data_IF_359609763822
#
_entry.id   IF_359609763822
#
_cell.length_a   1.000
_cell.length_b   1.000
_cell.length_c   1.000
_cell.angle_alpha   90.00
_cell.angle_beta   90.00
_cell.angle_gamma   90.00
#
_symmetry.space_group_name_H-M   'P 1'
#
loop_
_entity.id
_entity.type
_entity.pdbx_description
1 polymer ?
#
# COMPACT_ATOMS: atom_id res chain seq x y z
N UNK A 1 -11.99 -4.58 -45.79
CA UNK A 1 -11.02 -4.55 -44.44
C UNK A 1 -11.03 -3.45 -43.56
N UNK A 2 -11.92 -2.06 -44.31
CA UNK A 2 -11.90 -0.67 -43.84
C UNK A 2 -12.23 -0.44 -42.40
N UNK A 3 -13.24 -0.90 -42.56
CA UNK A 3 -14.83 -0.97 -41.45
C UNK A 3 -14.38 -1.76 -40.08
N UNK A 4 -13.81 -2.58 -40.33
CA UNK A 4 -13.11 -3.13 -39.26
C UNK A 4 -11.92 -2.55 -37.82
N UNK A 5 -11.25 -2.13 -39.23
CA UNK A 5 -10.52 -1.27 -38.11
C UNK A 5 -10.31 0.41 -37.52
N UNK A 6 -11.89 0.52 -38.03
CA UNK A 6 -12.40 1.54 -37.32
C UNK A 6 -13.05 1.53 -36.30
N UNK A 7 -13.60 0.47 -36.03
CA UNK A 7 -14.41 0.01 -35.02
C UNK A 7 -13.77 -0.76 -33.84
N UNK A 8 -12.58 -1.65 -34.04
CA UNK A 8 -11.87 -1.44 -32.71
C UNK A 8 -11.11 -0.90 -32.18
N UNK A 9 -10.56 0.37 -33.04
CA UNK A 9 -10.03 1.81 -32.17
C UNK A 9 -11.14 2.54 -31.12
N UNK A 10 -12.89 2.64 -31.32
CA UNK A 10 -13.44 3.22 -30.71
C UNK A 10 -14.26 2.09 -29.49
N UNK A 11 -13.94 0.75 -29.25
CA UNK A 11 -14.30 0.28 -27.99
C UNK A 11 -13.82 0.57 -26.58
N UNK A 12 -12.08 1.10 -27.03
CA UNK A 12 -11.13 1.28 -25.54
C UNK A 12 -11.13 2.57 -24.87
N UNK A 13 -11.18 3.62 -26.32
CA UNK A 13 -11.58 4.96 -25.22
C UNK A 13 -12.87 5.24 -24.69
N UNK A 14 -13.87 4.63 -24.78
CA UNK A 14 -14.66 5.15 -24.10
C UNK A 14 -15.37 4.11 -22.44
N UNK A 15 -14.53 3.36 -22.39
CA UNK A 15 -15.09 2.80 -20.91
C UNK A 15 -13.91 3.00 -20.23
N UNK A 16 -13.06 4.40 -20.04
CA UNK A 16 -12.60 4.82 -19.06
C UNK A 16 -13.38 5.58 -17.82
N UNK A 17 -13.72 4.65 -17.04
CA UNK A 17 -14.14 5.90 -15.84
C UNK A 17 -13.27 6.67 -15.72
N UNK A 18 -13.36 8.07 -15.28
CA UNK A 18 -12.56 9.11 -14.47
C UNK A 18 -11.35 8.46 -13.21
N UNK A 19 -10.79 7.75 -13.78
CA UNK A 19 -9.53 6.83 -12.99
C UNK A 19 -9.22 7.91 -11.34
N UNK A 20 -9.20 7.75 -10.23
CA UNK A 20 -9.12 8.99 -9.02
C UNK A 20 -7.48 8.88 -9.35
N UNK A 21 -7.14 10.52 -9.59
CA UNK A 21 -5.88 10.35 -9.57
C UNK A 21 -5.12 9.81 -8.79
N UNK A 22 -3.55 9.46 -9.49
CA UNK A 22 -2.98 8.54 -8.21
C UNK A 22 -1.69 9.60 -8.16
N UNK A 23 -0.86 9.23 -7.54
CA UNK A 23 0.65 9.92 -7.21
C UNK A 23 1.41 10.19 -7.84
N UNK A 24 1.40 9.33 -9.19
CA UNK A 24 2.09 9.23 -10.03
C UNK A 24 1.23 9.99 -11.43
N UNK A 25 0.23 9.43 -11.26
CA UNK A 25 -0.67 9.52 -12.54
C UNK A 25 -1.41 11.24 -12.93
N UNK A 26 -1.34 12.26 -11.36
CA UNK A 26 -1.26 13.50 -11.73
C UNK A 26 -0.46 14.43 -11.83
N UNK A 27 -0.52 15.87 -11.97
CA UNK A 27 0.44 16.58 -12.50
C UNK A 27 1.62 16.92 -11.45
N UNK A 28 2.61 17.64 -11.75
CA UNK A 28 4.42 17.86 -10.88
C UNK A 28 3.51 17.96 -9.86
N UNK A 29 2.52 19.22 -9.34
CA UNK A 29 2.38 19.84 -8.05
C UNK A 29 1.12 19.21 -7.08
N UNK A 30 0.94 18.03 -8.04
CA UNK A 30 -0.14 16.82 -6.77
C UNK A 30 0.55 15.88 -6.21
N UNK A 31 0.03 16.35 -4.87
CA UNK A 31 0.47 15.46 -3.80
C UNK A 31 -0.76 14.57 -3.05
N UNK A 32 -0.95 13.17 -3.35
CA UNK A 32 -1.98 12.81 -2.60
C UNK A 32 -1.36 12.38 -1.36
N UNK A 33 -0.51 12.16 -1.01
CA UNK A 33 -0.38 11.01 0.06
C UNK A 33 -0.70 9.11 -0.63
N UNK A 34 -0.33 8.26 1.33
CA UNK A 34 -0.61 7.40 0.85
C UNK A 34 -1.37 7.17 2.27
N UNK A 35 -1.85 7.57 3.13
CA UNK A 35 -2.47 7.78 4.33
C UNK A 35 -1.45 7.11 5.67
N UNK A 36 0.21 7.55 5.36
CA UNK A 36 0.90 7.02 6.11
C UNK A 36 0.44 8.37 7.63
N UNK A 37 0.86 7.47 9.09
CA UNK A 37 0.96 7.96 10.01
C UNK A 37 1.67 9.18 9.82
N UNK A 38 1.75 10.36 10.46
CA UNK A 38 2.48 11.22 10.43
C UNK A 38 3.59 11.06 11.35
N UNK A 39 4.99 11.12 10.98
CA UNK A 39 6.11 10.72 12.39
C UNK A 39 6.28 12.22 13.49
N UNK A 40 5.84 13.25 12.48
CA UNK A 40 6.53 14.38 13.18
C UNK A 40 5.98 15.76 12.46
N UNK A 41 6.68 17.11 12.56
CA UNK A 41 5.82 18.31 12.05
C UNK A 41 7.22 18.64 11.38
N UNK A 42 6.03 19.09 10.08
CA UNK A 42 6.74 20.54 9.32
C UNK A 42 6.91 21.47 9.87
N UNK A 43 8.16 22.38 9.59
CA UNK A 43 8.61 23.60 10.20
C UNK A 43 8.41 24.80 9.12
N UNK A 44 8.16 26.16 9.79
CA UNK A 44 7.74 27.02 8.85
C UNK A 44 8.81 27.47 7.84
N UNK A 45 10.14 26.81 7.44
CA UNK A 45 10.88 27.00 6.37
C UNK A 45 10.65 25.60 5.60
N UNK A 46 9.86 25.14 5.54
CA UNK A 46 9.86 23.90 5.11
C UNK A 46 10.34 22.11 5.06
N UNK A 47 10.99 22.32 6.44
CA UNK A 47 11.90 21.33 6.90
C UNK A 47 11.09 20.35 7.12
N UNK A 48 11.46 18.74 7.53
CA UNK A 48 10.86 18.49 8.51
C UNK A 48 11.65 17.98 9.61
N UNK A 49 10.51 18.00 11.12
CA UNK A 49 11.19 17.58 12.10
C UNK A 49 10.77 16.10 12.20
N UNK A 50 11.36 15.03 12.83
CA UNK A 50 11.25 13.57 13.69
C UNK A 50 10.96 14.03 14.89
N UNK A 51 9.89 13.12 15.35
CA UNK A 51 9.47 13.41 16.93
C UNK A 51 9.58 11.81 17.43
N UNK A 52 10.64 11.32 18.23
CA UNK A 52 10.62 10.34 18.42
C UNK A 52 9.95 9.28 19.20
N UNK A 53 8.82 9.68 19.60
CA UNK A 53 7.73 9.36 20.61
C UNK A 53 6.30 9.18 19.50
N UNK A 54 6.41 9.48 18.76
CA UNK A 54 5.60 9.15 17.50
C UNK A 54 5.72 7.55 16.51
N UNK A 55 7.12 7.48 16.50
CA UNK A 55 7.67 6.12 15.62
C UNK A 55 7.15 5.31 16.41
N UNK A 56 6.69 4.20 15.18
CA UNK A 56 5.90 2.91 16.27
C UNK A 56 7.65 2.07 15.93
N UNK A 57 7.58 1.45 16.90
CA UNK A 57 8.57 0.54 17.81
C UNK A 57 8.04 -0.83 18.08
N UNK A 58 9.09 -1.68 17.55
CA UNK A 58 8.38 -3.24 16.97
C UNK A 58 9.09 -3.64 18.10
N UNK A 59 8.94 -4.00 19.47
CA UNK A 59 9.54 -4.95 20.66
C UNK A 59 9.69 -6.39 20.15
N UNK A 60 10.37 -6.91 19.21
CA UNK A 60 10.79 -7.97 19.16
C UNK A 60 11.41 -8.81 20.48
N UNK A 61 10.61 -10.14 20.54
CA UNK A 61 11.19 -10.39 21.45
C UNK A 61 12.41 -11.77 21.36
N UNK A 62 13.57 -11.73 22.07
CA UNK A 62 14.10 -12.48 21.73
C UNK A 62 13.84 -14.27 21.26
N UNK A 63 14.15 -15.37 20.29
CA UNK A 63 13.83 -16.43 19.82
C UNK A 63 14.34 -17.72 19.86
N UNK A 64 15.79 -17.08 20.45
CA UNK A 64 16.63 -18.65 20.36
C UNK A 64 16.23 -19.31 21.29
N UNK A 65 15.84 -20.67 20.29
CA UNK A 65 15.40 -22.07 20.67
C UNK A 65 13.90 -22.20 20.64
N UNK A 66 13.12 -21.31 20.29
CA UNK A 66 11.57 -21.68 20.38
C UNK A 66 11.63 -22.85 19.72
N UNK A 67 10.75 -23.92 20.14
CA UNK A 67 10.35 -25.67 19.18
C UNK A 67 9.34 -25.07 18.47
N UNK A 68 8.88 -24.00 18.88
CA UNK A 68 7.56 -23.84 17.67
C UNK A 68 7.41 -23.08 16.18
N UNK A 69 7.11 -23.77 15.28
CA UNK A 69 7.23 -23.38 14.05
C UNK A 69 5.50 -23.00 13.56
N UNK A 70 5.73 -22.27 12.44
CA UNK A 70 4.73 -21.35 12.04
C UNK A 70 3.18 -22.36 11.69
N UNK A 71 3.91 -23.60 11.47
CA UNK A 71 2.85 -24.30 10.67
C UNK A 71 2.80 -25.62 11.63
N UNK A 72 1.49 -26.20 11.54
CA UNK A 72 1.31 -27.48 12.30
C UNK A 72 1.39 -28.55 11.34
N UNK A 73 1.72 -30.04 11.61
CA UNK A 73 1.76 -31.20 10.88
C UNK A 73 0.00 -31.44 10.50
N UNK A 74 -0.43 -31.57 9.86
CA UNK A 74 -2.24 -31.95 8.99
C UNK A 74 -2.53 -32.73 9.87
N UNK A 75 -2.05 -34.09 10.55
CA UNK A 75 -2.26 -35.44 10.61
C UNK A 75 -2.75 -35.10 12.30
N UNK A 76 -2.57 -33.77 13.03
CA UNK A 76 -2.89 -33.89 14.50
C UNK A 76 -5.01 -33.67 14.42
N UNK A 77 -5.59 -34.16 15.16
CA UNK A 77 -6.84 -33.81 15.66
C UNK A 77 -6.97 -32.39 16.01
N UNK A 78 -8.51 -32.00 15.06
CA UNK A 78 -8.57 -30.35 15.35
C UNK A 78 -10.11 -30.73 16.68
N UNK A 79 -9.36 -29.93 17.58
CA UNK A 79 -9.95 -29.47 18.94
C UNK A 79 -11.17 -28.80 18.62
N UNK A 80 -12.16 -28.98 18.54
CA UNK A 80 -13.46 -28.26 17.72
C UNK A 80 -14.30 -28.01 19.35
N UNK A 81 -14.47 -27.47 20.49
CA UNK A 81 -14.94 -27.20 21.37
C UNK A 81 -16.60 -26.93 20.74
#
# INVERSE_FOLDING_TARGET
MLVACVIEQYLCKHRASPNILTSKTGPRNYYKGKNCLSTGRHTSKGKYILIAEKLPKYVVPDLTGFPLKPYVEHSTPKNIP
#
